data_IF_918185095380
#
_entry.id   IF_918185095380
#
_cell.length_a   1.000
_cell.length_b   1.000
_cell.length_c   1.000
_cell.angle_alpha   90.00
_cell.angle_beta   90.00
_cell.angle_gamma   90.00
#
_symmetry.space_group_name_H-M   'P 1'
#
loop_
_entity.id
_entity.type
_entity.pdbx_description
1 polymer ?
#
# COMPACT_ATOMS: atom_id res chain seq x y z
N UNK A 1 2.15 47.26 50.21
CA UNK A 1 3.09 47.49 49.50
C UNK A 1 2.56 45.66 48.63
N UNK A 2 2.05 46.03 47.34
CA UNK A 2 1.38 44.83 46.93
C UNK A 2 2.59 44.07 46.28
N UNK A 3 2.67 42.75 46.55
CA UNK A 3 3.22 42.07 45.26
C UNK A 3 2.51 41.05 44.74
N UNK A 4 2.36 41.37 43.03
CA UNK A 4 1.09 40.41 42.38
C UNK A 4 2.17 39.44 41.92
N UNK A 5 1.94 38.23 41.87
CA UNK A 5 2.17 37.01 41.39
C UNK A 5 1.31 36.69 40.12
N UNK A 6 1.89 37.06 38.84
CA UNK A 6 1.44 36.24 37.84
C UNK A 6 1.70 34.69 37.78
N UNK A 7 0.39 33.87 37.65
CA UNK A 7 0.16 32.66 36.98
C UNK A 7 0.31 32.57 35.51
N UNK A 8 1.60 32.24 34.72
CA UNK A 8 1.82 31.75 33.74
C UNK A 8 0.85 30.85 33.23
N UNK A 9 0.11 30.58 32.56
CA UNK A 9 -0.17 28.99 32.37
C UNK A 9 -0.27 29.29 30.87
N UNK A 10 0.59 28.41 31.18
CA UNK A 10 1.32 27.62 29.55
C UNK A 10 0.48 26.46 28.84
N UNK A 11 -0.33 27.25 28.10
CA UNK A 11 -0.81 26.63 27.34
C UNK A 11 -0.23 25.70 26.10
N UNK A 12 0.10 24.08 26.69
CA UNK A 12 0.43 23.22 25.90
C UNK A 12 -0.60 22.61 24.62
N UNK A 13 -0.26 23.42 23.62
CA UNK A 13 -1.06 23.15 22.55
C UNK A 13 -1.38 21.87 22.25
N UNK A 14 -1.87 20.91 22.02
CA UNK A 14 -2.23 19.65 21.58
C UNK A 14 -1.75 19.97 19.69
N UNK A 15 -0.80 19.54 19.80
CA UNK A 15 -0.77 19.68 17.98
C UNK A 15 -1.20 18.09 17.81
N UNK A 16 -2.57 17.99 17.07
CA UNK A 16 -3.33 17.20 16.26
C UNK A 16 -1.69 16.75 15.27
N UNK A 17 -1.43 16.30 15.25
CA UNK A 17 -0.59 15.82 14.05
C UNK A 17 -1.63 14.89 13.42
N UNK A 18 -2.12 15.88 11.90
CA UNK A 18 -2.90 15.00 11.39
C UNK A 18 -1.75 14.37 10.65
N UNK A 19 -1.87 13.07 10.59
CA UNK A 19 -0.75 12.08 9.47
C UNK A 19 -1.40 12.28 8.25
N UNK A 20 -1.28 12.97 7.59
CA UNK A 20 -1.45 13.23 6.35
C UNK A 20 -0.53 11.40 5.83
N UNK A 21 -1.34 10.52 5.80
CA UNK A 21 -0.92 9.22 5.69
C UNK A 21 -0.34 9.27 4.13
N UNK A 22 0.85 9.87 3.58
CA UNK A 22 1.94 9.64 2.78
C UNK A 22 0.99 8.55 1.76
N UNK A 23 0.62 8.68 0.71
CA UNK A 23 0.65 7.43 -0.35
C UNK A 23 2.13 6.66 -0.18
N UNK A 24 2.45 5.59 -0.40
CA UNK A 24 3.13 4.89 -1.13
C UNK A 24 3.87 5.16 -2.46
N UNK A 25 5.43 5.81 -2.56
CA UNK A 25 6.02 6.50 -3.84
C UNK A 25 7.25 5.54 -4.04
N UNK A 26 7.04 4.59 -5.50
CA UNK A 26 7.59 3.78 -5.57
C UNK A 26 9.50 3.96 -5.78
N UNK A 27 10.04 5.35 -5.89
CA UNK A 27 10.48 5.97 -5.18
C UNK A 27 11.57 6.11 -4.34
N UNK A 28 11.00 6.35 -3.08
CA UNK A 28 11.25 6.56 -1.92
C UNK A 28 10.70 5.91 -0.63
N UNK A 29 9.84 4.29 -1.33
CA UNK A 29 9.21 3.53 -0.24
C UNK A 29 9.59 2.01 -0.57
N UNK A 30 10.00 1.97 -2.28
CA UNK A 30 10.02 0.99 -2.78
C UNK A 30 11.29 0.61 -2.45
N UNK A 31 11.68 -0.24 -1.48
CA UNK A 31 12.98 -0.94 -1.01
C UNK A 31 13.21 -2.48 -0.84
N UNK A 32 11.76 -3.38 -0.84
CA UNK A 32 11.90 -4.69 -1.01
C UNK A 32 12.35 -5.19 -2.61
N UNK A 33 12.75 -4.35 -3.44
CA UNK A 33 12.95 -4.77 -4.67
C UNK A 33 13.64 -3.60 -5.31
N UNK A 34 14.44 -4.28 -6.10
CA UNK A 34 15.62 -3.58 -7.10
C UNK A 34 14.92 -3.08 -8.06
N UNK A 35 14.85 -1.88 -9.25
CA UNK A 35 14.76 -2.19 -10.42
C UNK A 35 15.15 -3.18 -11.57
N UNK A 36 14.38 -4.04 -11.70
CA UNK A 36 14.75 -5.08 -12.79
C UNK A 36 14.37 -4.70 -14.50
N UNK A 37 14.83 -5.28 -15.41
CA UNK A 37 14.31 -4.73 -16.69
C UNK A 37 13.29 -6.33 -17.04
N UNK A 38 11.98 -6.29 -17.08
CA UNK A 38 11.12 -7.61 -17.62
C UNK A 38 10.45 -7.99 -16.19
N UNK A 39 10.05 -6.93 -15.57
CA UNK A 39 9.80 -7.31 -13.91
C UNK A 39 8.96 -5.81 -13.95
N UNK A 40 8.06 -5.90 -12.33
CA UNK A 40 7.15 -5.12 -11.82
C UNK A 40 7.20 -5.23 -10.47
N UNK A 41 6.60 -4.44 -9.48
CA UNK A 41 6.31 -4.63 -8.19
C UNK A 41 4.72 -4.04 -7.88
N UNK A 42 4.27 -4.94 -6.97
CA UNK A 42 2.74 -4.30 -6.97
C UNK A 42 3.08 -4.01 -5.32
N UNK A 43 2.34 -3.04 -5.15
CA UNK A 43 2.51 -2.53 -3.64
C UNK A 43 0.95 -2.73 -3.34
N UNK A 44 0.28 -3.26 -2.26
CA UNK A 44 -0.87 -3.42 -1.89
C UNK A 44 -0.77 -2.88 -0.36
N UNK A 45 -2.09 -2.29 0.01
CA UNK A 45 -1.95 -1.52 1.14
C UNK A 45 -3.77 -1.27 1.52
N UNK A 46 -3.71 -2.70 3.08
CA UNK A 46 -4.98 -2.46 3.42
C UNK A 46 -5.71 -1.09 4.03
N UNK A 47 -6.94 -1.19 4.31
CA UNK A 47 -7.41 -0.08 4.93
C UNK A 47 -7.08 0.39 6.45
N UNK A 48 -6.33 -0.92 6.61
CA UNK A 48 -5.61 -0.32 8.45
C UNK A 48 -4.52 0.31 7.77
N UNK A 49 -3.55 -0.05 7.04
CA UNK A 49 -2.52 1.02 6.76
C UNK A 49 -2.58 2.36 6.35
N UNK A 50 -3.47 2.30 5.56
CA UNK A 50 -4.08 3.73 4.77
C UNK A 50 -5.55 3.84 4.76
N UNK A 51 -5.85 5.14 4.91
CA UNK A 51 -7.32 6.02 4.98
C UNK A 51 -7.24 6.70 3.57
N UNK A 52 -6.60 5.92 2.59
CA UNK A 52 -6.85 6.31 0.86
C UNK A 52 -8.51 6.08 0.77
N UNK A 53 -9.17 7.08 0.14
CA UNK A 53 -10.62 6.54 0.25
C UNK A 53 -11.45 5.68 1.32
N UNK A 54 -11.05 5.00 2.18
CA UNK A 54 -11.59 4.15 2.95
C UNK A 54 -11.38 2.93 2.44
N UNK A 55 -10.56 2.62 1.64
CA UNK A 55 -10.22 1.34 0.46
C UNK A 55 -8.80 0.59 0.56
N UNK A 56 -8.98 -0.37 0.65
CA UNK A 56 -7.91 -1.29 0.46
C UNK A 56 -7.31 -0.95 -1.58
N UNK A 57 -6.05 -0.65 -1.63
CA UNK A 57 -5.63 0.07 -3.16
C UNK A 57 -4.19 -0.95 -3.11
N UNK A 58 -4.27 -0.56 -4.62
CA UNK A 58 -2.14 -1.00 -5.02
C UNK A 58 -1.87 0.41 -5.92
N UNK A 59 -0.39 0.22 -5.58
CA UNK A 59 0.24 1.12 -6.64
C UNK A 59 1.47 0.34 -6.89
N UNK A 60 1.58 0.58 -8.92
CA UNK A 60 2.14 -0.12 -9.48
C UNK A 60 3.51 0.32 -9.19
N UNK A 61 4.90 -0.21 -9.53
CA UNK A 61 6.20 0.13 -9.89
C UNK A 61 6.82 -0.36 -11.19
N UNK A 62 6.84 0.07 -12.08
CA UNK A 62 7.51 -0.46 -13.02
C UNK A 62 8.73 0.36 -13.56
N UNK A 63 10.31 -0.33 -13.79
CA UNK A 63 11.40 0.05 -13.83
C UNK A 63 11.58 0.92 -14.49
N UNK A 64 12.38 1.87 -14.24
CA UNK A 64 12.49 2.74 -15.62
C UNK A 64 13.93 3.42 -15.16
N UNK A 65 15.30 2.78 -15.62
CA UNK A 65 16.40 2.91 -15.61
C UNK A 65 16.98 2.91 -14.09
N UNK A 66 17.49 3.61 -13.61
CA UNK A 66 18.22 3.33 -11.98
C UNK A 66 16.68 3.27 -11.17
N UNK A 67 15.68 3.77 -11.67
CA UNK A 67 14.59 4.20 -10.33
C UNK A 67 13.25 3.49 -11.15
N UNK A 68 12.19 3.95 -10.49
CA UNK A 68 10.34 3.66 -10.60
C UNK A 68 9.84 4.52 -11.16
N UNK A 69 8.78 4.12 -12.49
CA UNK A 69 7.97 5.14 -12.50
C UNK A 69 6.43 4.83 -11.48
N UNK A 70 5.71 5.57 -11.23
CA UNK A 70 4.78 5.57 -10.50
C UNK A 70 3.47 5.63 -11.27
N UNK A 71 2.70 4.35 -11.13
CA UNK A 71 0.66 4.58 -11.28
C UNK A 71 -0.07 4.90 -10.11
N UNK A 72 -0.67 5.67 -10.54
CA UNK A 72 -2.12 6.46 -9.72
C UNK A 72 -2.34 4.94 -8.66
N UNK A 73 -2.76 5.72 -7.69
CA UNK A 73 -2.97 4.06 -6.90
C UNK A 73 -4.30 3.78 -7.37
N UNK A 74 -4.81 2.64 -7.50
CA UNK A 74 -5.84 1.96 -7.89
C UNK A 74 -6.76 1.19 -6.92
N UNK A 75 -7.71 1.71 -6.55
CA UNK A 75 -8.74 1.40 -5.25
C UNK A 75 -8.95 -0.34 -5.88
N UNK A 76 -8.95 -1.24 -4.60
CA UNK A 76 -9.51 -2.42 -5.06
C UNK A 76 -10.99 -2.77 -3.77
N UNK A 77 -11.91 -1.94 -4.43
CA UNK A 77 -13.04 -2.07 -3.19
C UNK A 77 -13.68 -3.60 -2.47
N UNK A 78 -13.77 -3.26 -1.10
CA UNK A 78 -14.00 -4.46 -0.53
C UNK A 78 -15.73 -5.28 -0.94
N UNK A 79 -16.25 -4.94 -1.40
CA UNK A 79 -17.54 -5.28 -2.08
C UNK A 79 -17.04 -6.12 -3.20
N UNK A 80 -16.37 -6.27 -3.73
CA UNK A 80 -16.04 -7.32 -4.72
C UNK A 80 -15.01 -8.42 -4.69
N UNK A 81 -16.57 -9.47 -4.51
CA UNK A 81 -16.05 -10.98 -3.79
C UNK A 81 -16.46 -11.58 -5.56
N UNK A 82 -14.87 -12.35 -5.73
CA UNK A 82 -13.79 -13.08 -5.10
C UNK A 82 -12.45 -12.23 -5.45
N UNK A 83 -12.67 -11.57 -6.45
CA UNK A 83 -11.18 -10.54 -6.82
C UNK A 83 -11.71 -8.86 -7.43
N UNK A 84 -10.81 -8.15 -7.52
CA UNK A 84 -11.20 -6.68 -8.16
C UNK A 84 -9.80 -7.28 -9.27
N UNK A 85 -10.50 -6.59 -10.37
CA UNK A 85 -9.99 -7.13 -11.62
C UNK A 85 -9.28 -5.44 -11.96
N UNK A 86 -8.37 -5.29 -12.02
CA UNK A 86 -7.76 -3.98 -12.52
C UNK A 86 -7.31 -4.22 -13.83
N UNK A 87 -7.90 -2.95 -14.60
CA UNK A 87 -7.11 -3.72 -16.17
C UNK A 87 -6.13 -3.09 -16.81
N UNK A 88 -5.47 -3.74 -17.98
CA UNK A 88 -4.53 -3.09 -18.44
C UNK A 88 -4.07 -2.00 -19.19
N UNK A 89 -5.34 -1.35 -19.37
CA UNK A 89 -5.16 0.12 -19.70
C UNK A 89 -5.16 0.80 -18.26
N UNK A 90 -5.80 0.62 -16.94
CA UNK A 90 -5.53 0.98 -15.82
C UNK A 90 -3.88 1.20 -15.13
N UNK A 91 -3.48 -0.07 -15.47
CA UNK A 91 -2.57 -0.33 -14.82
C UNK A 91 -1.45 -0.28 -15.41
N UNK A 92 -1.25 -0.33 -17.14
CA UNK A 92 0.04 -0.04 -18.62
C UNK A 92 0.86 -1.15 -18.01
N UNK A 93 -0.23 -2.51 -17.79
CA UNK A 93 0.60 -3.76 -17.66
C UNK A 93 0.39 -4.54 -18.87
N UNK A 94 0.92 -5.49 -19.55
CA UNK A 94 0.36 -6.75 -20.79
C UNK A 94 -1.03 -7.30 -20.25
N UNK A 95 -1.03 -7.61 -18.81
CA UNK A 95 -2.85 -8.60 -18.70
C UNK A 95 -3.10 -7.41 -17.56
N UNK A 96 -4.60 -8.51 -17.12
CA UNK A 96 -5.13 -7.93 -15.97
C UNK A 96 -4.62 -8.17 -14.99
N UNK A 97 -4.84 -7.23 -13.89
CA UNK A 97 -4.25 -7.92 -12.54
C UNK A 97 -5.35 -7.88 -11.46
N UNK A 98 -5.51 -9.10 -11.30
CA UNK A 98 -6.56 -9.82 -10.16
C UNK A 98 -5.93 -9.41 -8.53
N UNK A 99 -6.94 -8.51 -7.94
CA UNK A 99 -6.40 -8.54 -6.28
C UNK A 99 -7.62 -9.13 -5.17
N UNK A 100 -7.37 -9.77 -4.80
CA UNK A 100 -8.46 -10.63 -3.87
C UNK A 100 -8.12 -9.93 -2.31
N UNK A 101 -8.96 -9.51 -1.62
CA UNK A 101 -8.58 -8.08 -0.55
C UNK A 101 -7.94 -9.22 1.10
N UNK A 102 -8.72 -10.48 0.40
CA UNK A 102 -9.03 -11.12 1.99
C UNK A 102 -9.01 -10.45 3.23
N UNK A 103 -8.72 -10.74 4.59
CA UNK A 103 -8.58 -9.38 5.63
C UNK A 103 -8.20 -8.48 5.80
N UNK A 104 -7.45 -7.92 4.20
CA UNK A 104 -7.40 -6.83 3.81
C UNK A 104 -8.51 -5.59 3.99
N UNK A 105 -9.88 -5.84 4.20
CA UNK A 105 -10.66 -5.12 4.57
C UNK A 105 -11.42 -4.60 5.35
N UNK A 106 -10.46 -5.46 6.09
CA UNK A 106 -10.84 -5.55 8.25
C UNK A 106 -9.60 -4.17 8.80
N UNK A 107 -11.03 -3.40 9.28
CA UNK A 107 -10.30 -2.17 10.05
C UNK A 107 -10.09 -2.54 11.38
N UNK A 108 -9.88 -3.80 11.86
CA UNK A 108 -9.82 -4.32 13.06
C UNK A 108 -8.41 -4.51 13.30
N UNK A 109 -7.84 -4.46 15.35
CA UNK A 109 -6.64 -4.74 15.39
C UNK A 109 -6.65 -6.17 15.46
N UNK A 110 -5.35 -6.75 14.72
CA UNK A 110 -5.00 -8.31 14.77
C UNK A 110 -5.51 -8.83 13.89
N UNK A 111 -5.64 -8.64 12.34
CA UNK A 111 -6.14 -9.43 11.26
C UNK A 111 -4.73 -9.43 9.95
N UNK A 112 -4.08 -10.55 9.56
CA UNK A 112 -3.00 -10.93 9.04
C UNK A 112 -3.07 -10.90 7.51
N UNK A 113 -4.08 -9.85 6.88
CA UNK A 113 -4.24 -10.05 5.60
C UNK A 113 -4.49 -11.60 4.89
N UNK A 114 -5.17 -12.10 5.85
CA UNK A 114 -5.80 -14.04 5.88
C UNK A 114 -6.16 -13.83 4.26
N UNK A 115 -5.73 -15.08 3.30
CA UNK A 115 -6.61 -15.09 1.99
C UNK A 115 -6.44 -13.55 1.16
N UNK A 116 -5.15 -13.14 1.60
CA UNK A 116 -5.23 -11.72 0.48
C UNK A 116 -4.40 -12.22 -0.64
N UNK A 117 -4.65 -11.88 -1.74
CA UNK A 117 -3.62 -12.36 -2.83
C UNK A 117 -3.71 -11.25 -3.86
N UNK A 118 -2.73 -11.11 -4.81
CA UNK A 118 -2.18 -10.40 -6.34
C UNK A 118 -1.90 -11.60 -7.56
N UNK A 119 -2.65 -11.46 -8.58
CA UNK A 119 -2.40 -12.89 -9.16
C UNK A 119 -2.23 -11.92 -10.92
N UNK A 120 -0.89 -12.43 -11.53
CA UNK A 120 -0.74 -11.53 -12.72
C UNK A 120 -0.37 -12.62 -13.81
N UNK A 121 -1.22 -13.16 -14.80
CA UNK A 121 -0.61 -14.06 -15.81
C UNK A 121 0.14 -15.17 -15.23
N UNK A 122 -0.63 -16.15 -14.61
CA UNK A 122 -0.43 -17.14 -14.18
C UNK A 122 0.54 -17.05 -13.08
N UNK A 123 0.73 -16.40 -12.17
CA UNK A 123 1.47 -15.51 -11.28
C UNK A 123 1.10 -15.20 -9.86
N UNK A 124 1.17 -15.92 -8.69
CA UNK A 124 0.17 -15.26 -7.67
C UNK A 124 1.23 -15.39 -6.68
N UNK A 125 0.74 -13.97 -6.11
CA UNK A 125 1.40 -13.65 -4.63
C UNK A 125 0.77 -13.85 -3.42
N UNK A 126 1.20 -14.64 -2.59
CA UNK A 126 -0.11 -14.42 -1.16
C UNK A 126 0.81 -13.58 -0.46
N UNK A 127 -0.23 -12.45 0.08
CA UNK A 127 0.43 -11.41 1.13
C UNK A 127 0.67 -11.84 2.50
N UNK A 128 -0.27 -12.91 2.74
CA UNK A 128 -0.44 -13.36 4.61
C UNK A 128 1.60 -14.14 4.59
N UNK A 129 2.28 -13.39 5.34
CA UNK A 129 3.27 -13.71 5.76
C UNK A 129 4.71 -13.47 5.00
N UNK A 130 5.95 -13.56 5.07
CA UNK A 130 6.59 -13.30 4.53
C UNK A 130 7.65 -14.24 3.72
N UNK A 131 7.39 -13.99 2.42
CA UNK A 131 7.76 -15.61 1.57
C UNK A 131 7.48 -15.85 0.10
N UNK A 132 7.89 -16.38 -1.18
CA UNK A 132 7.39 -16.39 -2.35
C UNK A 132 7.91 -15.21 -2.85
N UNK A 133 7.26 -14.12 -3.29
CA UNK A 133 7.30 -13.38 -4.27
C UNK A 133 7.17 -12.36 -3.82
N UNK A 134 6.95 -12.14 -2.27
CA UNK A 134 6.34 -10.51 -1.52
C UNK A 134 7.68 -10.19 -0.27
N UNK A 135 7.98 -9.03 0.24
CA UNK A 135 8.68 -8.98 0.97
C UNK A 135 7.82 -8.70 1.91
N UNK A 136 9.00 -8.22 3.28
CA UNK A 136 8.12 -7.91 4.53
C UNK A 136 7.06 -7.08 4.23
N UNK A 137 6.28 -7.14 5.39
CA UNK A 137 5.23 -5.95 5.08
C UNK A 137 5.85 -4.82 5.97
N UNK A 138 5.62 -3.62 5.51
CA UNK A 138 5.52 -2.33 5.92
C UNK A 138 4.99 -1.25 4.92
N UNK A 139 3.90 -1.00 6.25
CA UNK A 139 2.87 0.12 5.79
C UNK A 139 1.95 -0.51 4.19
N UNK A 140 2.02 -2.11 4.42
CA UNK A 140 1.57 -2.57 2.95
C UNK A 140 2.52 -3.84 2.90
N UNK A 141 2.35 -4.10 1.67
CA UNK A 141 3.27 -5.27 1.51
C UNK A 141 3.41 -5.52 0.15
N UNK A 142 4.85 -4.96 -0.50
CA UNK A 142 5.28 -5.24 -1.73
C UNK A 142 5.64 -6.85 -2.73
N UNK A 143 5.24 -6.96 -3.77
CA UNK A 143 5.56 -8.05 -3.87
C UNK A 143 6.10 -7.95 -5.86
N UNK A 144 6.74 -8.46 -5.98
CA UNK A 144 7.48 -8.51 -7.69
C UNK A 144 6.92 -9.21 -8.49
N UNK A 145 6.65 -9.34 -9.89
CA UNK A 145 6.17 -10.13 -10.70
C UNK A 145 6.99 -10.04 -12.52
N UNK A 146 7.01 -11.01 -12.72
CA UNK A 146 7.81 -10.71 -14.46
C UNK A 146 6.30 -10.33 -15.25
N UNK A 147 6.92 -9.29 -16.03
CA UNK A 147 6.09 -8.41 -17.01
C UNK A 147 5.14 -9.12 -18.28
N UNK A 148 5.60 -10.54 -18.44
CA UNK A 148 5.34 -11.09 -19.66
C UNK A 148 4.17 -12.43 -19.25
#
# INVERSE_FOLDING_TARGET
MHFSTLNQIVFTGLLCASSSVALFDCNKDQHAFDPAEGKFVVHYTSIRDSNYKDQPWVRICKPNGNGWTNVEPLSTPCSNDPATSLSKDDTGLHHNLLVTNGEGCDSGSGHGLNGASIAYNNQVAVLEGSGGRCGPRDHGVSCEFLLD
#
